data_IF_136794621429
#
_entry.id   IF_136794621429
#
_cell.length_a   1.000
_cell.length_b   1.000
_cell.length_c   1.000
_cell.angle_alpha   90.00
_cell.angle_beta   90.00
_cell.angle_gamma   90.00
#
_symmetry.space_group_name_H-M   'P 1'
#
loop_
_entity.id
_entity.type
_entity.pdbx_description
1 polymer ?
#
# COMPACT_ATOMS: atom_id res chain seq x y z
N UNK A 1 -3.01 18.10 10.45
CA UNK A 1 -2.57 17.48 11.68
C UNK A 1 -0.86 17.84 11.11
N UNK A 2 0.23 18.30 12.23
CA UNK A 2 1.29 19.07 11.82
C UNK A 2 2.46 17.82 12.02
N UNK A 3 3.42 17.67 11.72
CA UNK A 3 4.66 17.18 11.79
C UNK A 3 5.92 18.12 11.91
N UNK A 4 7.12 18.12 12.81
CA UNK A 4 7.88 18.66 12.80
C UNK A 4 8.95 17.84 12.30
N UNK A 5 10.19 18.20 11.68
CA UNK A 5 11.09 17.65 11.63
C UNK A 5 12.27 18.33 12.23
N UNK A 6 13.00 18.24 12.82
CA UNK A 6 14.31 18.71 13.37
C UNK A 6 15.92 18.15 12.77
N UNK A 7 16.29 19.15 12.13
CA UNK A 7 17.86 18.77 11.80
C UNK A 7 19.11 18.82 12.83
N UNK A 8 19.50 17.33 12.39
CA UNK A 8 20.21 17.09 13.73
C UNK A 8 21.78 17.70 13.35
N UNK A 9 22.13 18.04 12.41
CA UNK A 9 23.49 18.84 12.01
C UNK A 9 23.66 19.90 13.12
N UNK A 10 24.93 19.51 14.02
CA UNK A 10 25.41 21.09 14.28
C UNK A 10 26.79 20.97 13.76
N UNK A 11 26.98 21.71 12.45
CA UNK A 11 28.44 21.76 11.80
C UNK A 11 28.43 23.17 11.48
N UNK A 12 28.71 24.37 12.78
CA UNK A 12 29.05 25.60 12.70
C UNK A 12 29.77 26.10 11.59
N UNK A 13 30.09 25.14 10.91
CA UNK A 13 31.28 25.48 10.09
C UNK A 13 30.53 25.28 8.52
N UNK A 14 29.28 24.92 8.43
CA UNK A 14 28.40 24.56 7.28
C UNK A 14 27.61 26.35 7.23
N UNK A 15 28.57 27.44 6.70
CA UNK A 15 28.18 28.75 6.35
C UNK A 15 26.84 28.97 5.47
N UNK A 16 26.39 28.08 4.77
CA UNK A 16 25.37 27.60 3.33
C UNK A 16 23.96 27.29 4.41
N UNK A 17 24.16 26.91 5.69
CA UNK A 17 22.79 26.17 6.76
C UNK A 17 23.06 26.98 7.83
N UNK A 18 23.54 28.24 8.04
CA UNK A 18 23.63 28.83 9.14
C UNK A 18 22.68 29.90 9.39
N UNK A 19 21.91 30.13 8.46
CA UNK A 19 21.01 31.06 8.65
C UNK A 19 19.37 30.54 8.20
N UNK A 20 18.97 28.81 8.37
CA UNK A 20 18.16 28.11 7.93
C UNK A 20 17.55 27.90 8.79
N UNK A 21 16.34 27.61 9.13
CA UNK A 21 15.61 27.03 10.02
C UNK A 21 15.36 25.77 9.89
N UNK A 22 16.64 25.42 11.25
CA UNK A 22 16.65 23.41 11.24
C UNK A 22 15.41 22.84 11.64
N UNK A 23 14.42 23.33 11.84
CA UNK A 23 12.66 23.22 11.84
C UNK A 23 12.34 22.82 10.43
N UNK A 24 11.55 21.69 10.01
CA UNK A 24 10.67 21.67 8.88
C UNK A 24 9.23 21.21 9.35
N UNK A 25 8.21 21.85 8.90
CA UNK A 25 6.75 21.07 9.26
C UNK A 25 6.37 21.01 8.16
N UNK A 26 5.30 19.55 8.48
CA UNK A 26 4.53 19.15 7.21
C UNK A 26 3.46 19.36 7.74
N UNK A 27 2.45 19.16 7.02
CA UNK A 27 1.02 19.13 7.25
C UNK A 27 0.43 17.84 6.52
N UNK A 28 -0.38 16.60 7.27
CA UNK A 28 -1.09 15.56 6.85
C UNK A 28 -2.38 15.64 7.15
N UNK A 29 -3.53 15.14 6.81
CA UNK A 29 -4.41 14.93 7.24
C UNK A 29 -4.77 14.07 8.65
N UNK A 30 -4.16 12.96 8.46
CA UNK A 30 -3.90 12.87 10.23
C UNK A 30 -2.09 12.87 10.54
N UNK A 31 -1.90 12.63 11.88
CA UNK A 31 -0.70 12.14 12.48
C UNK A 31 -0.52 11.53 13.70
N UNK A 32 0.39 10.26 13.62
CA UNK A 32 0.09 9.63 14.54
C UNK A 32 1.71 9.75 15.56
N UNK A 33 1.38 9.62 16.63
CA UNK A 33 2.80 9.18 17.45
C UNK A 33 2.49 7.92 17.92
N UNK A 34 3.87 7.49 18.99
CA UNK A 34 3.92 6.45 19.57
C UNK A 34 2.66 5.72 20.79
N UNK A 35 1.97 6.96 21.32
CA UNK A 35 0.49 6.69 21.56
C UNK A 35 -0.75 6.15 21.60
N UNK A 36 -0.90 6.44 19.76
CA UNK A 36 -1.55 6.00 18.99
C UNK A 36 -1.75 5.00 18.84
N UNK A 37 -2.91 4.11 19.39
CA UNK A 37 -3.17 2.06 19.31
C UNK A 37 -3.37 2.10 17.78
N UNK A 38 -3.74 0.91 17.51
CA UNK A 38 -4.09 0.37 16.36
C UNK A 38 -5.41 0.07 15.99
N UNK A 39 -5.95 0.34 16.88
CA UNK A 39 -7.39 0.75 16.65
C UNK A 39 -7.61 2.48 16.22
N UNK A 40 -7.05 3.10 16.70
CA UNK A 40 -7.51 4.78 16.59
C UNK A 40 -6.78 4.82 15.22
N UNK A 41 -5.58 4.34 14.58
CA UNK A 41 -5.10 4.03 13.15
C UNK A 41 -6.20 4.18 12.73
N UNK A 42 -6.43 2.64 13.00
CA UNK A 42 -7.99 1.97 11.72
C UNK A 42 -9.01 2.72 12.07
N UNK A 43 -9.38 3.33 12.68
CA UNK A 43 -10.69 4.12 12.79
C UNK A 43 -10.66 5.56 11.82
N UNK A 44 -9.71 5.71 12.21
CA UNK A 44 -9.05 7.35 11.70
C UNK A 44 -8.36 6.90 10.00
N UNK A 45 -8.32 5.96 9.57
CA UNK A 45 -7.76 5.77 8.17
C UNK A 45 -8.86 4.90 7.17
N UNK A 46 -8.57 3.67 7.72
CA UNK A 46 -9.49 2.93 6.84
C UNK A 46 -10.94 2.27 7.23
N UNK A 47 -11.32 2.81 8.02
CA UNK A 47 -12.77 2.40 8.48
C UNK A 47 -13.98 2.86 7.43
N UNK A 48 -13.52 3.86 7.06
CA UNK A 48 -14.83 4.92 6.51
C UNK A 48 -14.09 4.65 4.74
N UNK A 49 -13.46 3.83 4.44
CA UNK A 49 -13.48 3.05 3.00
C UNK A 49 -14.47 1.76 2.75
N UNK A 50 -14.96 1.05 3.82
CA UNK A 50 -15.71 -0.03 3.92
C UNK A 50 -17.12 0.44 3.18
N UNK A 51 -17.89 1.47 3.62
CA UNK A 51 -19.06 1.06 2.98
C UNK A 51 -18.91 1.34 1.25
N UNK A 52 -17.72 2.39 0.93
CA UNK A 52 -17.30 2.57 -0.67
C UNK A 52 -17.59 0.86 -1.42
N UNK A 53 -16.65 0.41 -0.21
CA UNK A 53 -15.77 -1.35 -1.21
C UNK A 53 -17.37 -2.22 -1.23
N UNK A 54 -18.25 -1.93 0.04
CA UNK A 54 -19.24 -2.70 -0.11
C UNK A 54 -20.33 -2.55 -1.11
N UNK A 55 -20.36 -1.12 -1.65
CA UNK A 55 -21.00 -0.59 -2.67
C UNK A 55 -20.90 -0.53 -4.18
N UNK A 56 -19.78 -1.08 -4.34
CA UNK A 56 -18.75 -1.18 -5.63
C UNK A 56 -17.76 -0.31 -5.85
N UNK A 57 -17.23 0.77 -4.90
CA UNK A 57 -16.07 1.83 -5.20
C UNK A 57 -15.04 0.45 -4.96
N UNK A 58 -13.63 1.27 -5.74
CA UNK A 58 -12.60 0.60 -4.96
C UNK A 58 -11.81 1.43 -4.29
N UNK A 59 -10.71 0.47 -2.82
CA UNK A 59 -10.64 1.50 -2.62
C UNK A 59 -8.71 0.96 -2.38
N UNK A 60 -8.22 1.91 -1.79
CA UNK A 60 -6.62 0.99 -1.80
C UNK A 60 -5.90 1.80 -0.49
N UNK A 61 -5.23 0.82 0.31
CA UNK A 61 -4.65 1.40 1.44
C UNK A 61 -3.38 0.84 0.99
N UNK A 62 -2.43 1.87 1.18
CA UNK A 62 -0.51 1.82 1.18
C UNK A 62 0.11 1.96 2.68
N UNK A 63 1.03 1.16 3.17
CA UNK A 63 2.03 1.20 3.83
C UNK A 63 3.41 1.45 3.23
N UNK A 64 3.93 2.42 3.35
CA UNK A 64 4.91 3.46 3.14
C UNK A 64 6.23 3.50 3.91
N UNK A 65 7.74 3.70 4.08
CA UNK A 65 8.41 4.30 4.35
C UNK A 65 9.95 3.47 4.50
N UNK A 66 10.75 2.99 5.50
CA UNK A 66 12.10 2.62 5.58
C UNK A 66 11.60 1.52 6.04
N UNK A 67 12.15 0.64 6.21
CA UNK A 67 12.48 -0.79 6.95
C UNK A 67 12.55 -0.53 8.04
N UNK A 68 11.94 -1.34 9.37
CA UNK A 68 11.84 -1.20 10.13
C UNK A 68 11.00 0.35 11.09
N UNK A 69 10.37 0.52 10.42
CA UNK A 69 9.50 1.84 10.87
C UNK A 69 8.04 1.83 10.88
N UNK A 70 7.54 0.55 10.86
CA UNK A 70 6.38 0.14 11.39
C UNK A 70 5.25 -0.26 10.33
N UNK A 71 5.29 -0.85 9.01
CA UNK A 71 4.84 -0.72 7.90
C UNK A 71 4.15 -2.26 8.68
N UNK A 72 4.76 -3.00 8.54
CA UNK A 72 4.24 -4.41 8.40
C UNK A 72 3.63 -4.77 9.59
N UNK A 73 3.80 -3.92 11.10
CA UNK A 73 3.46 -4.13 11.98
C UNK A 73 2.21 -2.76 12.13
N UNK A 74 1.73 -1.77 11.56
CA UNK A 74 0.70 -1.15 10.93
C UNK A 74 -0.32 -2.31 10.41
N UNK A 75 0.00 -2.84 9.14
CA UNK A 75 -0.96 -3.53 8.46
C UNK A 75 -1.38 -4.90 8.77
N UNK A 76 -0.43 -5.82 9.67
CA UNK A 76 -0.73 -6.82 10.29
C UNK A 76 -0.95 -7.19 11.36
N UNK A 77 -0.07 -6.07 12.51
CA UNK A 77 0.04 -6.34 14.20
C UNK A 77 0.86 -7.24 14.53
N UNK A 78 0.40 -7.64 15.98
CA UNK A 78 0.60 -8.76 16.43
C UNK A 78 -0.80 -9.52 16.39
N UNK A 79 -0.52 -10.48 17.68
CA UNK A 79 -1.96 -11.31 17.77
C UNK A 79 -2.48 -10.33 19.23
N UNK A 80 -1.56 -9.65 19.61
CA UNK A 80 -2.40 -8.68 20.88
C UNK A 80 -2.54 -7.62 20.51
N UNK A 81 -2.17 -7.39 19.76
CA UNK A 81 -2.52 -5.76 19.20
C UNK A 81 -2.13 -5.78 17.47
N UNK A 82 -4.28 -6.21 16.87
CA UNK A 82 -4.12 -6.73 15.57
C UNK A 82 -3.69 -5.13 14.71
N UNK A 83 -3.84 -5.85 13.30
CA UNK A 83 -3.30 -4.16 12.79
C UNK A 83 -4.57 -4.15 11.53
N UNK A 84 -4.45 -3.24 10.60
CA UNK A 84 -5.27 -3.00 9.46
C UNK A 84 -5.83 -3.95 8.95
N UNK A 85 -5.28 -5.12 8.45
CA UNK A 85 -5.95 -6.46 7.59
C UNK A 85 -7.20 -6.84 8.52
N UNK A 86 -7.10 -7.47 9.43
CA UNK A 86 -8.09 -7.92 10.94
C UNK A 86 -8.75 -6.83 10.74
N UNK A 87 -8.66 -5.79 11.20
CA UNK A 87 -9.48 -5.19 11.69
C UNK A 87 -10.57 -4.53 10.69
N UNK A 88 -10.29 -4.27 9.26
CA UNK A 88 -11.25 -3.73 8.22
C UNK A 88 -11.82 -5.02 7.67
N UNK A 89 -11.45 -6.57 7.87
CA UNK A 89 -12.06 -7.67 7.35
C UNK A 89 -12.80 -8.19 8.26
N UNK A 90 -12.77 -7.65 9.39
CA UNK A 90 -14.11 -8.21 10.39
C UNK A 90 -15.26 -6.72 10.00
N UNK A 91 -14.76 -6.01 10.16
CA UNK A 91 -15.68 -4.65 9.91
C UNK A 91 -16.29 -5.01 8.59
N UNK A 92 -16.07 -5.30 7.26
CA UNK A 92 -16.45 -5.34 6.30
C UNK A 92 -17.60 -6.46 6.65
N UNK A 93 -17.14 -7.93 6.74
CA UNK A 93 -17.81 -8.72 7.19
C UNK A 93 -18.89 -8.22 7.45
N UNK A 94 -18.98 -7.98 9.01
CA UNK A 94 -20.46 -7.20 9.70
C UNK A 94 -20.61 -6.59 8.95
N UNK A 95 -20.68 -5.24 8.05
CA UNK A 95 -21.25 -4.33 7.46
C UNK A 95 -21.98 -5.33 6.00
N UNK A 96 -21.01 -6.47 5.43
CA UNK A 96 -22.33 -7.55 4.60
C UNK A 96 -23.36 -8.08 5.44
N UNK A 97 -22.93 -8.83 6.64
CA UNK A 97 -24.27 -9.47 7.85
C UNK A 97 -25.06 -8.29 7.60
N UNK A 98 -25.22 -7.09 8.17
CA UNK A 98 -26.00 -5.89 8.17
C UNK A 98 -26.49 -5.96 7.05
N UNK A 99 -26.22 -6.11 5.87
CA UNK A 99 -26.98 -5.52 4.55
C UNK A 99 -27.61 -7.20 4.06
N UNK A 100 -27.28 -8.46 4.68
CA UNK A 100 -27.62 -9.75 3.79
C UNK A 100 -29.42 -9.64 4.00
N UNK A 101 -30.17 -8.96 4.13
CA UNK A 101 -31.42 -9.04 3.87
C UNK A 101 -31.63 -8.57 2.94
N UNK A 102 -31.40 -7.63 2.09
CA UNK A 102 -30.87 -6.87 0.64
C UNK A 102 -30.54 -7.40 -0.58
N UNK A 103 -29.43 -7.35 -0.64
CA UNK A 103 -28.28 -7.87 -1.21
C UNK A 103 -27.62 -9.16 -1.04
N UNK A 104 -27.09 -10.22 -1.53
CA UNK A 104 -26.35 -11.13 -1.78
C UNK A 104 -24.87 -10.32 -1.86
N UNK A 105 -23.95 -10.93 -1.49
CA UNK A 105 -22.64 -10.85 -1.52
C UNK A 105 -21.78 -12.20 -1.75
N UNK A 106 -20.73 -11.92 -2.74
CA UNK A 106 -19.66 -12.87 -2.77
C UNK A 106 -18.15 -12.00 -2.49
N UNK A 107 -17.43 -12.91 -1.51
CA UNK A 107 -15.92 -12.69 -1.31
C UNK A 107 -15.29 -13.40 -1.41
N UNK A 108 -14.30 -12.74 -2.49
CA UNK A 108 -13.25 -13.73 -3.13
C UNK A 108 -11.65 -12.26 -2.98
N UNK A 109 -10.61 -13.32 -2.10
CA UNK A 109 -9.31 -12.70 -1.87
C UNK A 109 -8.13 -13.52 -2.98
N UNK A 110 -7.58 -12.28 -3.58
CA UNK A 110 -6.10 -13.10 -3.98
C UNK A 110 -4.83 -12.25 -2.99
N UNK A 111 -3.85 -12.64 -2.60
CA UNK A 111 -2.55 -12.54 -1.97
C UNK A 111 -1.46 -12.26 -2.56
N UNK A 112 -0.73 -12.20 -2.99
CA UNK A 112 0.46 -12.04 -3.73
C UNK A 112 1.65 -11.02 -3.55
N UNK A 113 3.01 -11.06 -3.87
CA UNK A 113 4.51 -10.67 -3.88
C UNK A 113 4.84 -9.92 -4.82
N UNK A 114 5.04 -8.68 -5.33
CA UNK A 114 6.14 -7.98 -6.44
C UNK A 114 7.37 -8.08 -5.43
N UNK A 115 8.16 -9.01 -6.11
CA UNK A 115 10.01 -8.64 -5.85
C UNK A 115 10.43 -9.12 -7.37
N UNK A 116 11.72 -8.11 -7.06
CA UNK A 116 12.21 -8.06 -8.72
C UNK A 116 11.52 -7.86 -9.82
N UNK A 117 10.45 -6.96 -9.95
CA UNK A 117 9.93 -7.30 -10.92
C UNK A 117 9.49 -8.60 -11.38
N UNK A 118 9.07 -9.25 -10.47
CA UNK A 118 8.37 -10.50 -10.47
C UNK A 118 7.12 -10.57 -9.78
N UNK A 119 5.89 -10.93 -10.29
CA UNK A 119 4.68 -11.80 -9.69
C UNK A 119 4.63 -12.70 -9.13
N UNK A 120 4.13 -13.14 -7.88
CA UNK A 120 4.04 -14.40 -7.46
C UNK A 120 2.60 -14.31 -6.63
N UNK A 121 1.81 -15.62 -7.00
CA UNK A 121 0.77 -15.71 -6.20
C UNK A 121 1.11 -16.30 -4.56
N UNK A 122 0.65 -15.98 -3.59
CA UNK A 122 1.35 -16.36 -2.57
C UNK A 122 0.23 -17.40 -1.91
N UNK A 123 -0.87 -17.69 -2.50
CA UNK A 123 -1.66 -18.22 -1.94
C UNK A 123 -1.65 -20.13 -2.79
N UNK A 124 -0.95 -19.73 -3.94
CA UNK A 124 -0.35 -20.78 -4.67
C UNK A 124 0.60 -20.76 -6.01
N UNK A 125 2.20 -21.18 -4.51
CA UNK A 125 3.35 -21.08 -5.14
C UNK A 125 3.86 -21.67 -6.15
N UNK A 126 2.83 -22.84 -6.46
CA UNK A 126 3.36 -23.52 -7.82
C UNK A 126 2.94 -23.14 -9.03
N UNK A 127 1.93 -21.92 -8.90
CA UNK A 127 1.72 -21.21 -10.24
C UNK A 127 2.90 -20.64 -11.03
N UNK A 128 4.12 -20.93 -10.76
CA UNK A 128 5.56 -19.66 -11.38
C UNK A 128 5.18 -18.73 -11.31
N UNK A 129 5.43 -17.98 -12.23
CA UNK A 129 5.39 -16.29 -12.21
C UNK A 129 4.29 -15.52 -12.96
N UNK A 130 3.25 -14.97 -12.51
CA UNK A 130 2.36 -14.29 -13.17
C UNK A 130 2.27 -12.75 -13.67
N UNK A 131 1.98 -12.69 -15.37
CA UNK A 131 1.98 -11.69 -15.73
C UNK A 131 0.59 -10.83 -15.64
N UNK A 132 0.84 -9.46 -15.76
CA UNK A 132 -0.06 -8.41 -15.03
C UNK A 132 -0.74 -7.99 -17.33
N UNK A 133 -1.86 -7.70 -17.55
CA UNK A 133 -2.56 -7.69 -18.21
C UNK A 133 -3.36 -6.45 -18.47
N UNK A 134 -3.64 -5.82 -19.39
CA UNK A 134 -4.49 -4.76 -19.40
C UNK A 134 -5.68 -5.14 -20.08
N UNK A 135 -7.03 -5.30 -19.83
CA UNK A 135 -8.36 -5.56 -20.46
C UNK A 135 -8.64 -4.26 -21.53
N UNK A 136 -9.52 -4.55 -22.30
CA UNK A 136 -10.21 -3.58 -23.61
C UNK A 136 -10.33 -2.21 -22.86
N UNK A 137 -10.87 -2.15 -21.61
CA UNK A 137 -10.96 -1.12 -21.05
C UNK A 137 -10.44 -0.51 -19.91
N UNK A 138 -9.50 -0.68 -19.89
CA UNK A 138 -8.12 -0.50 -19.51
C UNK A 138 -7.60 -0.53 -17.94
N UNK A 139 -8.14 -1.72 -17.42
CA UNK A 139 -8.20 -2.15 -16.06
C UNK A 139 -7.02 -3.17 -15.94
N UNK A 140 -6.59 -3.16 -15.31
CA UNK A 140 -5.03 -4.16 -15.09
C UNK A 140 -5.86 -5.04 -14.19
N UNK A 141 -5.50 -6.49 -14.44
CA UNK A 141 -5.31 -7.58 -14.07
C UNK A 141 -4.56 -8.82 -14.16
N UNK A 142 -4.53 -9.33 -12.82
CA UNK A 142 -2.99 -10.39 -13.23
C UNK A 142 -3.48 -11.56 -13.76
N UNK A 143 -2.37 -12.51 -14.89
CA UNK A 143 -3.81 -13.69 -15.02
C UNK A 143 -2.77 -14.64 -14.51
N UNK A 144 -4.30 -15.69 -14.37
CA UNK A 144 -3.45 -17.06 -13.25
C UNK A 144 -3.20 -16.54 -11.90
N UNK A 145 -4.07 -15.57 -11.56
CA UNK A 145 -3.55 -15.41 -10.23
C UNK A 145 -4.74 -16.40 -9.26
N UNK A 146 -4.71 -16.76 -8.08
CA UNK A 146 -5.72 -17.37 -7.51
C UNK A 146 -6.59 -16.46 -6.54
N UNK A 147 -7.78 -17.25 -7.16
CA UNK A 147 -8.89 -16.52 -6.11
C UNK A 147 -9.61 -17.16 -5.19
N UNK A 148 -9.17 -16.50 -3.76
CA UNK A 148 -9.86 -17.90 -3.01
C UNK A 148 -11.53 -17.47 -2.34
N UNK A 149 -12.24 -17.71 -2.88
CA UNK A 149 -13.58 -17.81 -2.36
C UNK A 149 -13.59 -17.59 -0.11
N UNK A 150 -14.29 -16.52 0.24
CA UNK A 150 -13.54 -16.87 1.74
C UNK A 150 -15.01 -15.92 2.17
N UNK A 151 -16.10 -16.74 3.30
CA UNK A 151 -16.51 -16.80 3.74
C UNK A 151 -16.57 -15.17 5.07
N UNK A 152 -15.45 -15.58 6.08
CA UNK A 152 -15.24 -14.83 7.29
C UNK A 152 -13.91 -14.45 7.13
N UNK A 153 -13.44 -13.05 7.94
CA UNK A 153 -12.77 -12.33 8.13
C UNK A 153 -11.60 -13.68 8.59
N UNK A 154 -11.89 -14.95 9.33
CA UNK A 154 -10.37 -15.81 9.88
C UNK A 154 -10.11 -16.64 8.81
N UNK A 155 -10.92 -17.14 7.73
CA UNK A 155 -10.39 -17.32 6.80
C UNK A 155 -9.42 -16.76 5.99
N UNK A 156 -9.47 -15.25 5.63
CA UNK A 156 -8.55 -14.35 5.15
C UNK A 156 -7.79 -14.12 5.78
N UNK A 157 -7.87 -14.36 7.18
CA UNK A 157 -6.39 -14.04 7.85
C UNK A 157 -5.54 -15.45 8.07
N UNK A 158 -6.19 -16.66 7.91
CA UNK A 158 -5.42 -17.74 7.83
C UNK A 158 -4.66 -18.03 6.10
N UNK A 159 -5.27 -17.72 5.52
CA UNK A 159 -4.39 -17.29 4.05
C UNK A 159 -3.32 -16.75 3.79
N UNK A 160 -3.78 -15.67 4.29
CA UNK A 160 -2.92 -14.46 5.00
C UNK A 160 -1.21 -14.76 5.39
N UNK A 161 -1.39 -15.25 6.17
CA UNK A 161 -0.50 -16.28 7.63
C UNK A 161 0.49 -17.24 6.75
N UNK A 162 -0.55 -18.15 5.80
CA UNK A 162 0.00 -19.16 5.35
C UNK A 162 0.94 -18.53 3.99
N UNK A 163 0.09 -17.46 3.30
CA UNK A 163 0.87 -16.75 2.34
C UNK A 163 1.83 -15.93 2.59
N UNK A 164 2.31 -15.59 3.99
CA UNK A 164 3.67 -14.53 4.50
C UNK A 164 4.70 -15.81 4.88
N UNK A 165 4.61 -17.04 5.06
CA UNK A 165 5.37 -18.23 5.47
C UNK A 165 6.12 -17.85 3.73
N UNK A 166 4.99 -18.29 2.70
CA UNK A 166 6.01 -18.49 1.48
C UNK A 166 6.57 -17.26 1.00
N UNK A 167 5.93 -15.67 1.44
CA UNK A 167 6.93 -14.99 1.13
C UNK A 167 8.40 -14.72 2.26
N UNK A 168 8.47 -15.55 3.07
CA UNK A 168 9.54 -15.64 3.98
C UNK A 168 10.40 -16.75 3.80
N UNK A 169 10.22 -17.42 2.63
CA UNK A 169 10.67 -18.70 2.88
C UNK A 169 12.00 -18.96 1.34
N UNK A 170 12.59 -17.50 0.83
CA UNK A 170 13.10 -17.55 -0.31
C UNK A 170 14.42 -17.81 0.27
N UNK A 171 15.55 -18.59 -0.64
CA UNK A 171 16.79 -19.13 -0.36
C UNK A 171 18.29 -18.17 -0.18
N UNK A 172 18.24 -17.08 0.41
CA UNK A 172 19.16 -16.14 0.66
C UNK A 172 19.45 -16.02 1.91
N UNK A 173 20.48 -16.50 2.41
CA UNK A 173 21.07 -16.26 3.78
C UNK A 173 21.57 -14.84 4.09
N UNK A 174 20.60 -14.75 4.83
CA UNK A 174 20.75 -13.50 6.02
C UNK A 174 19.96 -12.02 5.00
N UNK A 175 18.79 -12.25 5.00
CA UNK A 175 17.85 -10.95 5.08
C UNK A 175 16.33 -11.27 5.52
N UNK A 176 15.77 -9.91 5.55
CA UNK A 176 14.05 -10.35 6.37
C UNK A 176 13.43 -9.87 4.63
N UNK A 177 13.09 -11.13 3.99
CA UNK A 177 12.34 -10.52 2.79
C UNK A 177 11.93 -9.41 2.74
N UNK A 178 10.20 -9.40 3.67
CA UNK A 178 9.59 -8.19 3.49
C UNK A 178 10.10 -6.91 3.32
N UNK A 179 11.54 -6.88 3.83
CA UNK A 179 12.18 -5.36 3.41
C UNK A 179 12.13 -5.27 1.68
N UNK A 180 12.27 -5.96 1.17
CA UNK A 180 12.77 -6.15 -0.41
C UNK A 180 11.57 -6.39 -1.71
N UNK A 181 10.32 -7.22 -0.50
CA UNK A 181 8.91 -7.01 -1.41
C UNK A 181 8.01 -6.52 -1.54
N UNK A 182 7.04 -6.44 -2.20
CA UNK A 182 5.50 -5.40 -1.73
C UNK A 182 4.71 -6.55 -1.77
N UNK A 183 4.06 -6.56 -0.79
CA UNK A 183 2.43 -7.90 -0.51
C UNK A 183 1.28 -7.16 -0.86
N UNK A 184 0.79 -7.87 -1.67
CA UNK A 184 -0.36 -6.94 -1.99
C UNK A 184 -1.56 -8.24 -1.63
N UNK A 185 -2.52 -7.81 -0.44
CA UNK A 185 -3.77 -8.41 -0.37
C UNK A 185 -5.07 -7.38 -1.23
N UNK A 186 -5.41 -8.07 -2.12
CA UNK A 186 -6.96 -8.08 -2.85
C UNK A 186 -7.59 -8.37 -2.15
N UNK A 187 -8.95 -7.69 -1.63
CA UNK A 187 -9.97 -8.37 -1.56
C UNK A 187 -11.25 -7.59 -2.84
N UNK A 188 -12.25 -9.24 -3.03
CA UNK A 188 -13.16 -8.35 -4.03
C UNK A 188 -14.49 -8.45 -3.56
N UNK A 189 -15.73 -7.95 -3.29
CA UNK A 189 -17.00 -8.14 -3.12
C UNK A 189 -17.43 -7.76 -4.29
N UNK A 190 -18.18 -8.78 -4.61
CA UNK A 190 -19.50 -8.89 -5.36
C UNK A 190 -20.89 -8.31 -4.79
N UNK A 191 -21.71 -7.71 -5.39
CA UNK A 191 -22.69 -7.38 -4.23
C UNK A 191 -23.96 -7.22 -5.49
N UNK A 192 -24.85 -8.21 -5.51
CA UNK A 192 -26.26 -8.57 -6.09
C UNK A 192 -27.31 -8.58 -5.41
N UNK A 193 -28.68 -7.48 -5.98
CA UNK A 193 -29.89 -7.09 -5.36
C UNK A 193 -30.71 -8.61 -5.40
N UNK A 194 -30.90 -8.53 -4.27
CA UNK A 194 -32.26 -9.65 -4.02
C UNK A 194 -33.68 -9.50 -4.54
N UNK A 195 -33.68 -8.07 -5.33
CA UNK A 195 -35.33 -7.42 -5.42
C UNK A 195 -35.12 -8.01 -6.87
N UNK A 196 -35.80 -8.56 -7.52
CA UNK A 196 -35.87 -9.36 -9.19
C UNK A 196 -36.50 -8.19 -9.74
N UNK A 197 -36.30 -7.11 -9.44
CA UNK A 197 -36.55 -5.93 -10.50
C UNK A 197 -35.73 -5.90 -11.84
N UNK A 198 -36.10 -5.74 -13.05
CA UNK A 198 -35.48 -5.88 -14.04
C UNK A 198 -34.49 -4.47 -14.12
N UNK A 199 -32.92 -4.80 -14.42
CA UNK A 199 -32.12 -3.42 -14.61
C UNK A 199 -30.67 -3.30 -13.61
N UNK A 200 -30.95 -4.04 -12.40
CA UNK A 200 -30.11 -3.38 -11.35
C UNK A 200 -28.49 -4.19 -11.50
N UNK A 201 -28.09 -3.25 -12.17
CA UNK A 201 -26.14 -3.49 -12.44
C UNK A 201 -25.64 -4.63 -10.83
N UNK A 202 -25.15 -5.55 -11.23
CA UNK A 202 -23.90 -6.48 -10.69
C UNK A 202 -22.77 -5.17 -10.05
N UNK A 203 -22.67 -5.01 -8.77
CA UNK A 203 -21.41 -4.36 -7.82
C UNK A 203 -20.53 -4.99 -7.99
N UNK A 204 -19.32 -4.67 -8.58
CA UNK A 204 -17.75 -4.80 -7.72
C UNK A 204 -16.93 -3.93 -7.09
N UNK A 205 -16.24 -4.04 -5.63
CA UNK A 205 -16.00 -3.20 -5.34
C UNK A 205 -14.51 -4.03 -4.42
N UNK A 206 -13.29 -3.65 -5.03
CA UNK A 206 -11.57 -3.54 -4.88
C UNK A 206 -11.45 -3.08 -3.70
N UNK A 207 -11.15 -3.77 -2.82
CA UNK A 207 -10.09 -3.08 -1.57
C UNK A 207 -8.88 -3.98 -1.70
N UNK A 208 -7.72 -2.67 -2.08
CA UNK A 208 -6.18 -3.01 -2.50
C UNK A 208 -5.74 -2.54 -0.98
N UNK A 209 -5.06 -3.59 0.00
CA UNK A 209 -3.83 -3.12 1.04
C UNK A 209 -2.47 -3.76 0.93
N UNK A 210 -1.71 -2.85 0.89
CA UNK A 210 -0.36 -3.05 0.30
C UNK A 210 0.38 -2.59 1.48
N UNK A 211 1.19 -3.71 1.35
CA UNK A 211 2.57 -3.39 2.87
C UNK A 211 3.95 -3.59 1.30
N UNK A 212 4.16 -2.47 1.08
CA UNK A 212 5.41 -1.79 0.21
C UNK A 212 6.61 -1.93 0.66
N UNK A 213 7.56 -2.70 0.60
CA UNK A 213 9.26 -2.74 0.86
C UNK A 213 9.79 -1.42 1.23
N UNK A 214 11.11 -1.50 1.60
CA UNK A 214 11.61 -0.46 2.21
C UNK A 214 12.07 0.52 1.12
N UNK A 215 11.49 2.04 1.78
CA UNK A 215 11.89 3.23 0.82
C UNK A 215 13.42 3.54 1.26
N UNK A 216 14.23 2.88 1.84
CA UNK A 216 15.53 3.34 1.93
C UNK A 216 16.93 2.61 0.61
N UNK A 217 18.16 3.47 0.68
CA UNK A 217 18.59 3.61 -0.35
C UNK A 217 19.57 2.15 -0.55
N UNK A 218 19.40 1.64 -1.80
CA UNK A 218 20.64 0.55 -1.70
C UNK A 218 21.92 0.84 -1.56
N UNK A 219 22.36 1.85 -1.75
CA UNK A 219 23.99 2.78 -1.74
C UNK A 219 24.15 2.45 -0.34
N UNK A 220 23.27 2.29 0.79
CA UNK A 220 23.82 2.69 2.55
C UNK A 220 23.98 0.94 3.27
N UNK A 221 23.71 0.02 1.89
CA UNK A 221 23.92 -1.33 2.14
C UNK A 221 24.89 -1.66 1.44
N UNK A 222 25.94 -2.19 2.49
CA UNK A 222 27.14 -2.95 1.38
C UNK A 222 26.91 -4.42 0.90
N UNK A 223 25.71 -4.52 -0.28
CA UNK A 223 25.87 -5.25 -1.16
C UNK A 223 26.54 -5.24 -2.57
N UNK A 224 27.27 -6.47 -2.56
CA UNK A 224 28.14 -6.62 -3.77
C UNK A 224 27.34 -7.75 -4.73
N UNK A 225 27.54 -7.44 -5.80
CA UNK A 225 26.83 -8.98 -7.05
C UNK A 225 25.88 -8.68 -7.19
N UNK A 226 25.16 -10.24 -7.01
CA UNK A 226 23.73 -10.31 -7.49
C UNK A 226 22.65 -9.31 -6.33
N UNK A 227 22.99 -8.77 -5.33
CA UNK A 227 22.29 -8.13 -4.19
C UNK A 227 22.30 -6.40 -4.88
N UNK A 228 23.71 -6.13 -5.62
CA UNK A 228 23.60 -4.76 -6.43
C UNK A 228 22.35 -4.49 -7.32
N UNK A 229 22.28 -5.65 -8.06
CA UNK A 229 21.06 -5.47 -8.82
C UNK A 229 19.76 -5.86 -8.39
N UNK A 230 19.60 -6.81 -7.34
CA UNK A 230 18.53 -6.47 -6.49
C UNK A 230 18.31 -5.10 -6.04
N UNK A 231 18.85 -4.86 -5.45
CA UNK A 231 18.62 -3.34 -4.78
C UNK A 231 18.11 -2.50 -5.90
N UNK A 232 18.58 -2.27 -6.97
CA UNK A 232 18.47 -1.81 -8.48
C UNK A 232 17.28 -1.81 -8.55
N UNK A 233 16.66 -3.06 -8.66
CA UNK A 233 15.07 -3.57 -9.05
C UNK A 233 14.39 -3.13 -7.89
N UNK A 234 14.28 -2.80 -6.51
CA UNK A 234 13.42 -2.81 -5.50
C UNK A 234 13.43 -0.95 -5.41
N UNK A 235 14.69 -0.19 -5.43
CA UNK A 235 14.45 1.37 -5.69
C UNK A 235 13.98 1.31 -7.32
N UNK A 236 13.86 0.44 -8.45
CA UNK A 236 12.88 0.68 -9.68
C UNK A 236 11.54 1.05 -9.43
N UNK A 237 10.94 0.49 -8.60
CA UNK A 237 9.35 0.11 -8.59
C UNK A 237 9.45 1.35 -7.26
N UNK A 238 9.94 1.33 -6.44
CA UNK A 238 9.68 2.65 -5.30
C UNK A 238 9.92 4.12 -6.11
N UNK A 239 11.23 4.15 -7.07
CA UNK A 239 11.26 5.46 -8.17
C UNK A 239 10.05 5.76 -8.87
N UNK A 240 10.01 4.71 -9.67
CA UNK A 240 8.22 4.58 -11.11
C UNK A 240 7.38 4.80 -9.69
N UNK A 241 7.40 4.38 -8.73
CA UNK A 241 6.27 5.00 -8.14
C UNK A 241 5.92 6.54 -7.31
N UNK A 242 7.56 7.17 -7.21
CA UNK A 242 7.61 8.23 -6.69
C UNK A 242 7.61 9.42 -8.09
N UNK A 243 7.91 8.98 -9.41
CA UNK A 243 7.62 9.49 -10.59
C UNK A 243 6.22 10.12 -10.84
N UNK A 244 5.12 8.60 -10.43
CA UNK A 244 4.06 8.86 -11.15
C UNK A 244 3.27 9.72 -10.30
N UNK A 245 3.82 9.94 -8.54
CA UNK A 245 3.53 10.92 -7.36
C UNK A 245 3.84 12.08 -7.88
N UNK A 246 5.14 12.63 -8.40
CA UNK A 246 5.02 13.56 -8.53
C UNK A 246 4.70 14.11 -10.23
N UNK A 247 4.21 13.46 -11.01
CA UNK A 247 3.86 14.02 -12.06
C UNK A 247 1.95 14.15 -11.97
N UNK A 248 1.49 13.07 -10.83
CA UNK A 248 0.51 13.38 -10.70
C UNK A 248 0.22 14.79 -9.73
N UNK A 249 1.37 14.93 -8.61
CA UNK A 249 1.33 16.27 -8.08
C UNK A 249 0.78 17.22 -8.43
N UNK A 250 1.89 17.78 -10.04
CA UNK A 250 1.96 18.72 -10.96
C UNK A 250 0.60 19.28 -11.57
N UNK A 251 -0.60 18.14 -11.62
CA UNK A 251 -1.51 18.29 -12.21
C UNK A 251 -2.28 19.66 -11.99
N UNK A 252 -1.71 20.53 -11.14
CA UNK A 252 -2.57 21.82 -10.82
C UNK A 252 -2.01 23.06 -12.75
N UNK A 253 -0.96 22.74 -13.59
CA UNK A 253 -0.92 23.46 -14.38
C UNK A 253 -1.35 22.63 -15.65
N UNK A 254 -1.71 23.28 -16.71
CA UNK A 254 -3.08 23.72 -18.00
C UNK A 254 -2.64 22.67 -19.14
N UNK A 255 -1.75 21.25 -18.62
CA UNK A 255 -1.48 20.49 -19.56
C UNK A 255 -1.77 18.85 -18.78
N UNK A 256 -2.92 18.24 -19.57
CA UNK A 256 -2.73 16.74 -19.07
C UNK A 256 -1.21 16.20 -19.19
N UNK A 257 -0.43 16.05 -17.99
CA UNK A 257 0.77 14.75 -17.96
C UNK A 257 0.51 13.90 -18.73
N UNK A 258 1.24 13.15 -19.40
CA UNK A 258 1.53 11.46 -18.91
C UNK A 258 1.99 10.80 -17.98
N UNK A 259 1.36 10.17 -17.28
CA UNK A 259 2.22 9.69 -16.07
C UNK A 259 2.46 8.23 -16.45
N UNK A 260 3.68 7.87 -16.18
CA UNK A 260 4.27 6.75 -16.82
C UNK A 260 4.18 5.40 -15.83
N UNK A 261 2.94 4.91 -15.51
CA UNK A 261 2.63 3.90 -15.02
C UNK A 261 3.56 2.34 -15.12
N UNK A 262 3.65 2.43 -16.47
CA UNK A 262 4.64 1.30 -17.21
C UNK A 262 6.00 0.93 -16.30
N UNK A 263 6.46 1.99 -16.16
CA UNK A 263 7.98 1.81 -15.80
C UNK A 263 8.10 0.57 -14.54
N UNK A 264 7.27 0.23 -13.63
CA UNK A 264 7.18 -1.21 -13.20
C UNK A 264 5.94 -1.83 -12.67
N UNK A 265 5.89 -2.95 -12.44
CA UNK A 265 4.76 -4.01 -12.43
C UNK A 265 4.17 -2.97 -11.23
N UNK A 266 4.51 -2.89 -9.95
CA UNK A 266 3.59 -2.34 -9.12
C UNK A 266 2.94 -0.68 -9.41
N UNK A 267 3.62 -0.02 -10.06
CA UNK A 267 2.72 1.47 -10.43
C UNK A 267 2.10 0.97 -11.84
N UNK A 268 1.49 -0.22 -12.22
CA UNK A 268 0.54 -0.42 -13.26
C UNK A 268 -0.33 -1.02 -12.26
N UNK A 269 0.08 -1.87 -11.37
CA UNK A 269 -1.33 -2.05 -10.58
C UNK A 269 -2.11 -1.20 -9.36
N UNK A 270 -1.25 -0.43 -9.28
CA UNK A 270 -1.47 1.04 -8.21
C UNK A 270 -2.43 2.29 -9.69
N UNK A 271 -2.19 1.74 -10.67
CA UNK A 271 -2.92 2.82 -11.66
C UNK A 271 -3.88 3.81 -11.51
N UNK A 272 -4.92 2.82 -11.34
CA UNK A 272 -6.20 3.13 -11.02
C UNK A 272 -6.14 3.91 -9.10
N UNK A 273 -4.95 3.30 -8.80
CA UNK A 273 -5.45 4.17 -6.93
C UNK A 273 -4.88 5.17 -6.72
N UNK A 274 -3.73 5.59 -8.15
CA UNK A 274 -3.53 7.08 -7.85
C UNK A 274 -3.94 7.55 -8.46
N UNK A 275 -4.32 7.48 -10.16
CA UNK A 275 -4.66 8.61 -10.78
C UNK A 275 -6.43 8.17 -11.02
N UNK A 276 -6.79 7.14 -10.61
CA UNK A 276 -7.92 6.95 -11.05
C UNK A 276 -9.39 6.10 -10.10
N UNK A 277 -10.06 5.74 -10.39
CA UNK A 277 -11.46 5.56 -9.84
C UNK A 277 -10.80 4.76 -8.22
N UNK A 278 -10.64 4.98 -7.49
CA UNK A 278 -10.27 4.35 -6.12
C UNK A 278 -10.19 5.91 -5.13
N UNK A 279 -10.57 5.06 -3.72
CA UNK A 279 -10.38 6.19 -2.31
C UNK A 279 -9.03 5.70 -1.79
N UNK A 280 -8.01 6.68 -1.94
CA UNK A 280 -6.53 5.79 -1.43
C UNK A 280 -6.07 6.32 0.01
N UNK A 281 -5.87 5.63 0.59
CA UNK A 281 -4.98 6.11 2.03
C UNK A 281 -3.55 5.39 1.78
N UNK A 282 -2.91 6.68 2.11
CA UNK A 282 -1.11 6.59 2.25
C UNK A 282 -1.05 6.60 3.68
N UNK A 283 0.09 5.55 3.98
CA UNK A 283 0.08 5.23 5.70
C UNK A 283 1.38 6.00 5.37
N UNK A 284 2.17 6.75 5.98
CA UNK A 284 3.77 7.18 6.02
C UNK A 284 4.50 6.73 7.11
N UNK A 285 5.26 5.73 7.03
CA UNK A 285 6.46 5.09 8.40
C UNK A 285 7.51 6.11 8.51
N UNK A 286 7.81 6.73 9.32
CA UNK A 286 9.18 7.44 9.64
C UNK A 286 9.91 7.17 11.18
N UNK A 287 11.24 7.13 11.02
CA UNK A 287 11.72 6.88 12.58
C UNK A 287 11.90 7.93 13.82
N UNK A 288 11.44 8.21 14.43
CA UNK A 288 11.74 9.88 15.21
C UNK A 288 13.25 9.53 15.95
N UNK A 289 14.19 8.67 15.66
CA UNK A 289 15.72 8.50 15.82
C UNK A 289 16.30 9.45 14.71
N UNK A 290 17.24 10.89 15.28
CA UNK A 290 17.77 11.41 14.82
C UNK A 290 19.16 10.63 13.68
N UNK A 291 19.43 9.83 13.91
CA UNK A 291 20.22 8.55 12.97
C UNK A 291 19.06 8.36 12.14
N UNK A 292 17.96 8.28 11.89
CA UNK A 292 16.86 8.11 10.56
C UNK A 292 16.47 9.45 9.94
N UNK A 293 17.31 10.66 9.82
CA UNK A 293 16.27 12.04 9.79
C UNK A 293 16.26 11.99 8.34
N UNK A 294 17.71 11.55 7.41
CA UNK A 294 17.24 11.63 5.99
C UNK A 294 16.31 10.80 5.54
N UNK A 295 16.18 9.91 5.76
CA UNK A 295 15.28 8.70 5.63
C UNK A 295 13.76 9.48 5.72
N UNK A 296 13.85 9.84 7.37
CA UNK A 296 12.35 10.16 7.56
C UNK A 296 11.87 11.91 6.89
N UNK A 297 12.84 12.47 6.53
CA UNK A 297 12.71 13.54 5.54
C UNK A 297 12.02 13.03 4.29
N UNK A 298 12.86 12.41 3.84
CA UNK A 298 12.82 11.56 2.34
C UNK A 298 11.06 11.57 2.37
N UNK A 299 10.84 10.45 3.02
CA UNK A 299 9.59 10.07 3.26
C UNK A 299 8.08 11.10 3.31
N UNK A 300 8.72 12.17 4.48
CA UNK A 300 7.53 13.15 4.88
C UNK A 300 7.55 14.09 3.46
N UNK A 301 8.48 14.26 2.92
CA UNK A 301 8.63 15.11 1.54
C UNK A 301 7.61 14.30 0.63
N UNK A 302 7.69 13.33 0.56
CA UNK A 302 7.42 12.04 -0.84
C UNK A 302 5.84 11.92 -0.13
N UNK A 303 5.56 11.71 1.46
CA UNK A 303 3.83 12.05 1.39
C UNK A 303 2.88 12.95 1.15
N UNK A 304 3.82 14.24 1.34
CA UNK A 304 3.24 15.61 1.63
C UNK A 304 3.04 16.16 -0.08
N UNK A 305 3.77 15.22 -0.87
CA UNK A 305 3.45 15.41 -2.28
C UNK A 305 2.59 14.49 -2.76
N UNK A 306 2.21 13.38 -2.40
CA UNK A 306 1.13 12.32 -2.60
C UNK A 306 -0.27 12.92 -2.23
N UNK A 307 -0.07 13.35 -1.38
CA UNK A 307 -0.86 14.42 -0.60
C UNK A 307 -2.09 15.32 -1.00
N UNK A 308 -1.63 16.08 -2.48
CA UNK A 308 -1.51 17.11 -3.27
C UNK A 308 -2.54 16.30 -4.42
N UNK A 309 -2.57 14.58 -4.75
CA UNK A 309 -3.22 14.07 -5.50
C UNK A 309 -4.39 14.30 -6.00
N UNK A 310 -5.06 14.56 -7.07
CA UNK A 310 -6.74 14.16 -6.82
C UNK A 310 -7.41 13.04 -7.33
N UNK A 311 -7.90 11.94 -6.98
CA UNK A 311 -8.12 10.82 -7.44
C UNK A 311 -9.49 11.13 -8.25
N UNK A 312 -10.46 10.49 -9.26
CA UNK A 312 -11.48 10.77 -9.45
C UNK A 312 -12.61 9.54 -9.04
N UNK A 313 -12.77 9.51 -7.83
CA UNK A 313 -13.76 8.90 -7.39
C UNK A 313 -14.98 9.54 -7.20
#
# INVERSE_FOLDING_TARGET
QKVVLMDPSEDPDDVLRANRSREKTFVFDMVFDHRATQEEVYVSTTKSLIGGVISGYNATIFAYGPTGTGKTYTMLGTDREPGIYIRTLDDLFKALEANAEEMDYTVSMSYLEIYNEVIRDLLNPSSGFLDLREDSRGSIQIAGITEASTTNAQEIMQLLTKGNKQRTQEPTAANKTSSRSHAVLQVTVTQKSRRKEIGREMRIGKLFMVDLAGSERAAQTQNRGKRMKEGAHINRSLLALGNCINALSEKGGSRAQFVNFRDSKLTRLLKDSLGGNSRTVMIAHISPASTSFEESRMTLIYAYRAKNIKTRV
#
